data_IF_731988576179
#
_entry.id   IF_731988576179
#
_cell.length_a   1.000
_cell.length_b   1.000
_cell.length_c   1.000
_cell.angle_alpha   90.00
_cell.angle_beta   90.00
_cell.angle_gamma   90.00
#
_symmetry.space_group_name_H-M   'P 1'
#
loop_
_entity.id
_entity.type
_entity.pdbx_description
1 polymer ?
#
# COMPACT_ATOMS: atom_id res chain seq x y z
N UNK A 1 18.63 29.32 -6.62
CA UNK A 1 18.65 28.64 -7.74
C UNK A 1 18.89 26.80 -7.60
N UNK A 2 19.94 26.78 -7.18
CA UNK A 2 20.76 25.66 -7.06
C UNK A 2 20.25 24.94 -5.85
N UNK A 3 20.01 25.39 -4.49
CA UNK A 3 19.05 24.48 -3.16
C UNK A 3 17.64 24.32 -3.50
N UNK A 4 17.13 24.98 -4.46
CA UNK A 4 15.83 24.75 -4.83
C UNK A 4 15.62 23.51 -5.99
N UNK A 5 16.44 23.48 -6.63
CA UNK A 5 16.57 22.08 -7.68
C UNK A 5 16.73 20.68 -6.92
N UNK A 6 17.88 20.79 -6.19
CA UNK A 6 18.47 19.93 -4.85
C UNK A 6 16.91 19.46 -4.15
N UNK A 7 16.02 20.30 -3.63
CA UNK A 7 15.40 20.38 -2.40
C UNK A 7 13.92 19.21 -3.64
N UNK A 8 13.66 20.18 -4.72
CA UNK A 8 12.89 19.06 -5.55
C UNK A 8 13.18 18.02 -5.79
N UNK A 9 14.49 17.38 -6.18
CA UNK A 9 14.96 16.23 -6.59
C UNK A 9 14.80 15.56 -5.00
N UNK A 10 15.16 15.84 -4.23
CA UNK A 10 14.87 14.96 -2.61
C UNK A 10 13.25 14.73 -2.72
N UNK A 11 12.87 16.25 -2.57
CA UNK A 11 11.37 15.38 -2.13
C UNK A 11 10.82 14.79 -3.51
N UNK A 12 11.27 14.59 -4.50
CA UNK A 12 10.97 13.28 -5.57
C UNK A 12 11.52 12.34 -5.71
N UNK A 13 12.33 11.99 -4.86
CA UNK A 13 13.17 10.77 -3.92
C UNK A 13 12.12 10.26 -2.99
N UNK A 14 11.96 11.46 -2.06
CA UNK A 14 11.15 10.92 -0.81
C UNK A 14 9.50 10.56 -1.51
N UNK A 15 9.07 10.81 -2.47
CA UNK A 15 7.58 10.50 -2.66
C UNK A 15 7.77 9.24 -3.73
N UNK A 16 8.68 9.33 -4.63
CA UNK A 16 8.50 8.04 -5.47
C UNK A 16 8.77 6.52 -4.52
N UNK A 17 9.51 6.75 -3.24
CA UNK A 17 10.23 5.56 -2.49
C UNK A 17 9.38 5.76 -1.44
N UNK A 18 8.50 5.95 -0.37
CA UNK A 18 8.04 6.45 0.57
C UNK A 18 6.49 6.09 0.42
N UNK A 19 5.81 5.22 1.05
CA UNK A 19 4.51 5.46 1.22
C UNK A 19 4.28 5.32 3.01
N UNK A 20 2.95 5.33 2.50
CA UNK A 20 2.39 5.57 4.17
C UNK A 20 0.75 4.57 4.01
N UNK A 21 0.50 3.54 4.98
CA UNK A 21 -1.66 3.60 5.20
C UNK A 21 -1.60 3.78 6.46
N UNK A 22 -3.19 3.49 6.79
CA UNK A 22 -3.87 4.04 8.09
C UNK A 22 -4.09 3.09 8.88
N UNK A 23 -3.40 3.10 9.69
CA UNK A 23 -4.29 1.28 10.75
C UNK A 23 -5.26 2.05 11.67
N UNK A 24 -5.62 1.63 11.85
CA UNK A 24 -6.86 1.85 13.24
C UNK A 24 -6.88 0.99 14.21
N UNK A 25 -6.24 0.74 15.16
CA UNK A 25 -5.62 0.38 16.64
C UNK A 25 -6.05 0.95 17.89
N UNK A 26 -7.10 0.00 18.66
CA UNK A 26 -7.26 1.10 20.03
C UNK A 26 -8.30 1.80 20.04
N UNK A 27 -8.76 1.89 19.19
CA UNK A 27 -9.80 3.46 18.72
C UNK A 27 -8.78 4.83 17.91
N UNK A 28 -7.59 4.51 17.75
CA UNK A 28 -6.72 5.64 17.70
C UNK A 28 -5.98 5.16 16.24
N UNK A 29 -5.91 6.22 15.55
CA UNK A 29 -5.12 6.47 14.18
C UNK A 29 -3.68 6.52 13.73
N UNK A 30 -3.26 5.48 13.26
CA UNK A 30 -1.90 5.61 13.39
C UNK A 30 -1.57 5.38 12.18
N UNK A 31 -0.33 6.19 11.80
CA UNK A 31 0.19 6.17 10.34
C UNK A 31 1.45 5.56 10.10
N UNK A 32 1.45 4.56 9.14
CA UNK A 32 2.39 3.24 9.45
C UNK A 32 2.94 3.83 7.81
N UNK A 33 4.27 4.07 7.62
CA UNK A 33 5.42 4.72 6.51
C UNK A 33 5.79 3.27 6.39
N UNK A 34 6.25 2.89 5.02
CA UNK A 34 7.25 1.59 4.35
C UNK A 34 7.71 2.80 3.67
N UNK A 35 8.95 1.53 3.02
CA UNK A 35 9.86 2.03 1.77
C UNK A 35 9.33 1.31 0.62
N UNK A 36 8.53 1.58 -0.48
CA UNK A 36 8.36 0.79 -1.37
C UNK A 36 8.94 -0.16 -2.34
N UNK A 37 8.53 -1.28 -2.83
CA UNK A 37 9.75 -2.15 -3.40
C UNK A 37 9.54 -1.90 -4.99
N UNK A 38 9.05 -0.85 -5.44
CA UNK A 38 8.81 -0.16 -6.66
C UNK A 38 8.45 1.01 -6.65
N UNK A 39 8.95 2.19 -7.42
CA UNK A 39 8.73 3.20 -7.74
C UNK A 39 7.38 3.86 -8.04
N UNK A 40 6.57 4.99 -7.38
CA UNK A 40 5.45 5.62 -7.96
C UNK A 40 5.00 7.03 -7.07
N UNK A 41 4.72 7.51 -7.55
CA UNK A 41 4.05 8.86 -7.22
C UNK A 41 2.71 9.06 -6.22
N UNK A 42 2.18 7.69 -6.37
CA UNK A 42 0.83 7.82 -5.05
C UNK A 42 1.67 7.37 -3.47
N UNK A 43 1.54 8.08 -2.47
CA UNK A 43 1.93 8.49 -1.54
C UNK A 43 1.24 7.60 -0.28
N UNK A 44 -0.27 7.64 -0.31
CA UNK A 44 -1.15 6.81 0.44
C UNK A 44 -1.64 5.57 0.05
N UNK A 45 -1.50 4.35 0.66
CA UNK A 45 -2.15 3.00 0.49
C UNK A 45 -2.79 2.54 1.33
N UNK A 46 -3.82 2.20 1.23
CA UNK A 46 -4.85 0.81 1.81
C UNK A 46 -4.30 0.40 2.85
N UNK A 47 -4.86 -0.38 3.94
CA UNK A 47 -4.06 -1.01 5.16
C UNK A 47 -5.53 -2.13 4.75
N UNK A 48 -4.72 -3.72 4.27
CA UNK A 48 -5.51 -4.88 3.81
C UNK A 48 -6.03 -5.40 5.18
N UNK A 49 -5.28 -5.30 6.22
CA UNK A 49 -5.31 -5.89 7.17
C UNK A 49 -6.69 -5.76 8.64
N UNK A 50 -6.98 -4.20 8.08
CA UNK A 50 -7.63 -3.62 8.96
C UNK A 50 -9.38 -4.34 9.52
N UNK A 51 -9.37 -5.46 8.97
CA UNK A 51 -10.76 -6.30 9.47
C UNK A 51 -9.94 -7.63 10.09
N UNK A 52 -9.34 -8.12 11.23
CA UNK A 52 -8.91 -8.63 12.33
C UNK A 52 -8.86 -9.74 11.58
N UNK A 53 -8.40 -10.01 10.80
CA UNK A 53 -7.82 -11.14 10.16
C UNK A 53 -9.10 -12.29 8.85
N UNK A 54 -10.40 -11.35 9.02
CA UNK A 54 -11.11 -11.39 8.02
C UNK A 54 -11.07 -11.34 6.82
N UNK A 55 -10.24 -12.24 6.07
CA UNK A 55 -9.69 -11.92 4.28
C UNK A 55 -11.55 -11.19 3.35
N UNK A 56 -11.25 -10.20 3.23
CA UNK A 56 -12.06 -9.52 1.82
C UNK A 56 -12.37 -11.22 0.78
N UNK A 57 -13.60 -11.92 0.96
CA UNK A 57 -13.83 -12.47 0.03
C UNK A 57 -13.67 -11.98 -1.51
N UNK A 58 -13.33 -12.57 -2.89
CA UNK A 58 -12.50 -12.19 -3.50
C UNK A 58 -13.75 -11.64 -4.39
N UNK A 59 -15.18 -12.41 -4.30
CA UNK A 59 -15.99 -12.43 -4.90
C UNK A 59 -16.92 -11.27 -4.76
N UNK A 60 -16.78 -10.27 -3.43
CA UNK A 60 -16.83 -9.36 -3.12
C UNK A 60 -16.64 -8.27 -2.90
N UNK A 61 -15.66 -8.23 -3.58
CA UNK A 61 -14.44 -6.97 -3.91
C UNK A 61 -14.59 -5.88 -5.02
N UNK A 62 -15.30 -4.89 -4.65
CA UNK A 62 -15.44 -3.70 -5.53
C UNK A 62 -13.93 -4.07 -6.61
N UNK A 63 -14.09 -3.30 -8.19
CA UNK A 63 -12.43 -2.81 -8.28
C UNK A 63 -12.07 -1.91 -8.11
N UNK A 64 -12.18 -1.47 -7.04
CA UNK A 64 -11.06 -0.58 -6.35
C UNK A 64 -10.44 -1.07 -4.85
N UNK A 65 -11.50 -2.08 -4.61
CA UNK A 65 -10.95 -2.81 -3.50
C UNK A 65 -10.13 -3.67 -3.72
N UNK A 66 -10.57 -3.97 -5.03
CA UNK A 66 -9.14 -5.10 -6.20
C UNK A 66 -8.05 -4.45 -5.64
N UNK A 67 -8.09 -3.14 -6.60
CA UNK A 67 -6.80 -2.30 -6.81
C UNK A 67 -6.18 -2.00 -6.07
N UNK A 68 -6.43 -1.58 -4.50
CA UNK A 68 -5.85 -1.43 -3.42
C UNK A 68 -5.04 -2.31 -3.13
N UNK A 69 -5.31 -4.09 -3.12
CA UNK A 69 -5.05 -5.18 -2.75
C UNK A 69 -4.00 -4.92 -3.49
N UNK A 70 -4.28 -4.91 -5.20
CA UNK A 70 -2.74 -5.03 -6.23
C UNK A 70 -1.93 -4.01 -5.48
N UNK A 71 -2.36 -3.07 -4.98
CA UNK A 71 -1.22 -1.62 -5.00
C UNK A 71 -0.40 -2.36 -3.52
N UNK A 72 -1.50 -3.07 -2.52
CA UNK A 72 -0.24 -3.00 -1.45
C UNK A 72 0.59 -3.70 -1.86
N UNK A 73 0.27 -5.36 -2.45
CA UNK A 73 1.24 -6.08 -2.25
C UNK A 73 2.26 -5.69 -3.58
N UNK A 74 1.67 -5.37 -4.28
CA UNK A 74 3.29 -4.05 -5.34
C UNK A 74 3.95 -4.11 -4.25
N UNK A 75 3.29 -2.36 -3.91
CA UNK A 75 4.22 -1.74 -3.26
C UNK A 75 4.47 -1.67 -2.00
N UNK A 76 3.62 -2.47 -1.05
CA UNK A 76 4.65 -2.65 0.12
C UNK A 76 5.30 -3.34 0.69
N UNK A 77 4.87 -5.34 -0.19
CA UNK A 77 5.19 -6.03 -0.12
C UNK A 77 6.22 -6.85 -1.10
N UNK A 78 6.39 -6.38 -2.43
CA UNK A 78 7.32 -6.21 -3.25
C UNK A 78 6.68 -7.81 -4.52
N UNK A 79 5.02 -8.02 -4.11
CA UNK A 79 4.66 -9.16 -4.38
C UNK A 79 3.44 -8.66 -6.14
N UNK A 80 3.72 -9.19 -7.34
CA UNK A 80 2.83 -8.84 -8.33
C UNK A 80 1.88 -9.95 -8.26
N UNK A 81 0.04 -9.67 -8.31
CA UNK A 81 -0.72 -10.26 -8.00
C UNK A 81 -1.85 -9.35 -9.20
N UNK A 82 -2.94 -10.33 -9.40
CA UNK A 82 -4.08 -10.12 -9.76
C UNK A 82 -5.03 -9.84 -9.10
N UNK A 83 -5.30 -9.89 -7.89
CA UNK A 83 -5.94 -10.43 -6.75
C UNK A 83 -7.29 -11.33 -7.36
N UNK A 84 -6.96 -12.10 -8.28
CA UNK A 84 -8.03 -13.21 -8.93
C UNK A 84 -8.66 -13.93 -8.26
N UNK A 85 -8.06 -14.54 -6.83
CA UNK A 85 -8.38 -15.56 -6.40
C UNK A 85 -8.29 -15.27 -4.83
N UNK A 86 -8.71 -16.13 -3.72
CA UNK A 86 -9.42 -15.90 -3.07
C UNK A 86 -7.60 -16.37 -2.16
N UNK A 87 -6.13 -17.13 -2.94
CA UNK A 87 -5.55 -17.49 -2.52
C UNK A 87 -4.05 -16.31 -2.80
N UNK A 88 -4.62 -16.06 -3.91
CA UNK A 88 -3.52 -14.36 -4.33
C UNK A 88 -3.99 -13.06 -3.12
N UNK A 89 -5.07 -13.04 -2.36
CA UNK A 89 -5.60 -12.51 -1.28
C UNK A 89 -4.86 -12.52 -0.08
N UNK A 90 -5.02 -13.73 -0.02
CA UNK A 90 -4.46 -14.36 1.32
C UNK A 90 -3.41 -14.52 1.93
N UNK A 91 -2.15 -14.55 0.31
CA UNK A 91 -0.73 -14.14 0.26
C UNK A 91 -0.30 -13.04 0.62
N UNK A 92 -0.92 -12.16 0.11
CA UNK A 92 -0.65 -10.59 0.11
C UNK A 92 -0.90 -10.54 1.92
N UNK A 93 -2.16 -10.99 2.57
CA UNK A 93 -2.38 -10.37 3.89
C UNK A 93 -2.21 -11.38 5.02
N UNK A 94 -0.63 -12.84 4.49
CA UNK A 94 -0.09 -13.00 5.26
C UNK A 94 1.67 -12.24 5.75
N UNK A 95 1.88 -11.30 4.87
CA UNK A 95 2.61 -10.93 5.11
C UNK A 95 2.83 -9.45 5.50
#
# INVERSE_FOLDING_TARGET
MKYFIFAGLVSLLIILNVGFYNEVSDGEVNRIFFIKKEPTLRVKFTNIHANDGNYRRVEKLTSEQRQDIIDYCKYRLGLDTKASTQAEIEMCAKR
#
